data_IF_275480495957
#
_entry.id   IF_275480495957
#
_cell.length_a   1.000
_cell.length_b   1.000
_cell.length_c   1.000
_cell.angle_alpha   90.00
_cell.angle_beta   90.00
_cell.angle_gamma   90.00
#
_symmetry.space_group_name_H-M   'P 1'
#
loop_
_entity.id
_entity.type
_entity.pdbx_description
1 polymer ?
#
# COMPACT_ATOMS: atom_id res chain seq x y z
N UNK A 1 -53.49 50.56 12.14
CA UNK A 1 -53.20 49.21 12.28
C UNK A 1 -51.59 48.89 12.09
N UNK A 2 -50.72 49.20 12.73
CA UNK A 2 -49.33 48.30 12.57
C UNK A 2 -49.47 46.76 13.26
N UNK A 3 -49.01 46.02 12.48
CA UNK A 3 -48.46 44.90 12.68
C UNK A 3 -47.33 44.98 14.48
N UNK A 4 -47.41 44.17 14.66
CA UNK A 4 -45.81 43.85 16.16
C UNK A 4 -45.09 43.14 15.30
N UNK A 5 -44.04 44.12 15.53
CA UNK A 5 -42.70 42.76 15.15
C UNK A 5 -42.16 41.79 16.40
N UNK A 6 -42.41 41.11 15.69
CA UNK A 6 -41.98 39.76 16.12
C UNK A 6 -40.30 39.84 16.78
N UNK A 7 -40.52 40.38 18.22
CA UNK A 7 -39.39 40.07 18.74
C UNK A 7 -39.00 38.53 18.96
N UNK A 8 -38.41 38.07 18.34
CA UNK A 8 -37.59 36.47 18.66
C UNK A 8 -36.49 36.60 17.86
N UNK A 9 -35.10 36.50 18.70
CA UNK A 9 -34.11 36.38 18.00
C UNK A 9 -32.34 37.43 18.06
N UNK A 10 -32.67 37.70 19.46
CA UNK A 10 -31.82 39.10 19.71
C UNK A 10 -30.65 38.45 21.10
N UNK A 11 -31.56 37.75 22.03
CA UNK A 11 -30.75 37.55 23.18
C UNK A 11 -30.87 36.71 23.73
N UNK A 12 -30.26 35.00 23.29
CA UNK A 12 -29.83 34.13 23.74
C UNK A 12 -28.78 33.97 24.25
N UNK A 13 -28.25 34.08 25.73
CA UNK A 13 -27.32 34.21 26.42
C UNK A 13 -26.59 32.80 25.64
N UNK A 14 -24.87 32.94 25.39
CA UNK A 14 -24.61 31.43 24.98
C UNK A 14 -24.35 30.43 26.33
N UNK A 15 -24.83 29.40 26.16
CA UNK A 15 -24.65 28.23 26.81
C UNK A 15 -23.16 28.35 27.87
N UNK A 16 -22.87 27.10 28.51
CA UNK A 16 -21.57 27.18 29.19
C UNK A 16 -20.80 26.05 27.99
N UNK A 17 -19.54 26.66 28.10
CA UNK A 17 -18.65 25.23 27.19
C UNK A 17 -18.58 23.93 27.80
N UNK A 18 -18.26 24.03 29.05
CA UNK A 18 -19.20 22.62 29.90
C UNK A 18 -20.36 21.92 29.16
N UNK A 19 -21.49 22.53 28.86
CA UNK A 19 -22.63 21.92 28.80
C UNK A 19 -22.52 21.25 27.94
N UNK A 20 -21.99 22.13 26.35
CA UNK A 20 -22.07 21.80 25.51
C UNK A 20 -21.02 20.16 25.26
N UNK A 21 -19.65 20.42 25.55
CA UNK A 21 -18.55 19.62 25.57
C UNK A 21 -19.81 18.36 26.55
N UNK A 22 -19.48 18.05 27.41
CA UNK A 22 -20.82 17.31 28.08
C UNK A 22 -21.68 16.62 27.24
N UNK A 23 -22.32 17.13 26.20
CA UNK A 23 -23.55 17.18 25.41
C UNK A 23 -22.76 16.39 24.01
N UNK A 24 -21.70 16.66 23.61
CA UNK A 24 -20.89 15.62 22.54
C UNK A 24 -20.26 14.96 23.44
N UNK A 25 -20.14 14.17 24.40
CA UNK A 25 -19.32 12.70 25.62
C UNK A 25 -19.75 11.67 24.57
N UNK A 26 -21.39 11.55 24.58
CA UNK A 26 -21.39 10.20 23.64
C UNK A 26 -21.00 9.63 22.22
N UNK A 27 -19.97 10.84 21.85
CA UNK A 27 -19.48 10.68 20.45
C UNK A 27 -18.20 10.10 20.89
N UNK A 28 -17.61 9.71 21.67
CA UNK A 28 -16.43 8.88 22.23
C UNK A 28 -14.84 9.82 21.61
N UNK A 29 -15.31 11.13 21.48
CA UNK A 29 -14.12 12.16 21.51
C UNK A 29 -13.68 12.56 22.87
N UNK A 30 -12.09 12.37 22.54
CA UNK A 30 -11.74 13.04 24.04
C UNK A 30 -12.51 14.12 24.42
N UNK A 31 -12.43 13.99 26.07
CA UNK A 31 -12.71 15.96 26.26
C UNK A 31 -12.43 16.95 25.87
N UNK A 32 -11.19 17.04 25.86
CA UNK A 32 -10.17 18.23 25.77
C UNK A 32 -10.44 18.67 24.13
N UNK A 33 -11.46 17.86 23.18
CA UNK A 33 -11.40 18.23 21.74
C UNK A 33 -13.45 18.67 21.67
N UNK A 34 -14.20 18.55 22.61
CA UNK A 34 -15.17 18.73 22.79
C UNK A 34 -15.72 19.99 23.37
N UNK A 35 -13.94 20.06 24.30
CA UNK A 35 -14.31 21.42 24.68
C UNK A 35 -13.88 22.83 23.81
N UNK A 36 -12.76 22.17 22.50
CA UNK A 36 -12.77 23.40 21.47
C UNK A 36 -13.76 23.13 20.73
N UNK A 37 -14.37 22.07 20.32
CA UNK A 37 -15.40 22.38 19.37
C UNK A 37 -16.75 22.71 20.09
N UNK A 38 -16.68 23.12 21.51
CA UNK A 38 -18.18 23.42 22.12
C UNK A 38 -17.63 25.75 22.22
N UNK A 39 -16.25 25.46 21.94
CA UNK A 39 -16.01 27.44 22.09
C UNK A 39 -16.09 27.43 20.82
N UNK A 40 -15.78 26.81 19.61
CA UNK A 40 -16.02 27.59 18.26
C UNK A 40 -17.74 27.46 18.48
N UNK A 41 -18.52 26.59 18.50
CA UNK A 41 -19.74 26.61 18.54
C UNK A 41 -20.06 28.08 19.46
N UNK A 42 -19.52 28.11 20.49
CA UNK A 42 -20.23 29.96 20.62
C UNK A 42 -19.58 30.70 20.44
N UNK A 43 -18.77 30.48 19.81
CA UNK A 43 -17.86 32.00 18.81
C UNK A 43 -18.68 32.06 17.24
N UNK A 44 -19.01 30.89 17.28
CA UNK A 44 -20.00 31.11 15.70
C UNK A 44 -21.52 31.31 16.20
N UNK A 45 -22.12 31.29 17.18
CA UNK A 45 -23.73 32.07 17.45
C UNK A 45 -24.32 30.71 17.81
N UNK A 46 -25.59 31.78 17.57
CA UNK A 46 -26.18 30.95 18.42
C UNK A 46 -27.30 29.69 17.46
N UNK A 47 -26.82 29.98 16.40
CA UNK A 47 -27.25 28.30 15.14
C UNK A 47 -26.64 27.35 15.09
N UNK A 48 -25.12 27.74 16.25
CA UNK A 48 -24.01 26.37 16.24
C UNK A 48 -24.12 25.96 17.74
N UNK A 49 -24.71 26.59 18.46
CA UNK A 49 -25.10 26.05 20.13
C UNK A 49 -26.12 25.12 20.06
N UNK A 50 -26.88 25.12 19.31
CA UNK A 50 -28.18 24.05 19.39
C UNK A 50 -27.72 23.05 19.08
N UNK A 51 -28.55 21.93 20.11
CA UNK A 51 -28.48 20.63 20.62
C UNK A 51 -27.81 19.50 19.22
N UNK A 52 -28.50 19.80 18.18
CA UNK A 52 -28.30 19.18 16.86
C UNK A 52 -27.30 19.69 16.54
N UNK A 53 -26.83 20.97 16.13
CA UNK A 53 -25.82 21.46 15.64
C UNK A 53 -24.32 20.92 16.25
N UNK A 54 -24.58 20.67 17.77
CA UNK A 54 -23.16 20.57 18.73
C UNK A 54 -23.27 18.92 18.36
N UNK A 55 -24.15 18.14 17.71
CA UNK A 55 -24.33 16.52 17.71
C UNK A 55 -23.21 16.11 16.46
N UNK A 56 -23.89 17.36 15.59
CA UNK A 56 -23.34 17.24 14.28
C UNK A 56 -21.83 17.81 13.72
N UNK A 57 -22.00 18.42 14.75
CA UNK A 57 -20.17 19.06 15.01
C UNK A 57 -19.57 17.43 15.66
N UNK A 58 -19.92 17.53 16.58
CA UNK A 58 -19.27 16.10 17.10
C UNK A 58 -19.00 14.78 15.91
N UNK A 59 -19.83 15.23 15.43
CA UNK A 59 -20.02 13.55 14.59
C UNK A 59 -19.23 13.93 12.95
N UNK A 60 -19.35 15.39 12.73
CA UNK A 60 -18.07 16.17 11.71
C UNK A 60 -16.89 15.57 12.38
N UNK A 61 -16.72 15.90 13.04
CA UNK A 61 -15.37 15.87 13.83
C UNK A 61 -14.42 14.28 14.34
N UNK A 62 -15.54 13.31 14.85
CA UNK A 62 -15.42 11.97 14.79
C UNK A 62 -14.98 11.43 13.15
N UNK A 63 -15.91 11.62 12.16
CA UNK A 63 -15.26 11.21 10.49
C UNK A 63 -14.16 11.91 10.24
N UNK A 64 -13.76 13.25 10.76
CA UNK A 64 -12.15 13.11 10.06
C UNK A 64 -10.96 12.58 11.24
N UNK A 65 -11.14 11.42 12.27
CA UNK A 65 -10.50 10.79 12.90
C UNK A 65 -10.48 9.25 11.87
N UNK A 66 -9.56 8.35 12.19
CA UNK A 66 -10.01 6.86 12.11
C UNK A 66 -11.05 6.17 13.18
N UNK A 67 -11.55 5.99 12.22
CA UNK A 67 -12.73 5.06 12.29
C UNK A 67 -13.34 3.67 12.03
N UNK A 68 -13.92 2.67 12.72
CA UNK A 68 -14.17 1.74 11.88
C UNK A 68 -15.29 2.27 10.89
N UNK A 69 -15.86 1.17 9.96
CA UNK A 69 -16.59 1.37 8.64
C UNK A 69 -17.14 0.33 7.98
N UNK A 70 -18.17 0.02 7.85
CA UNK A 70 -18.88 -0.92 7.14
C UNK A 70 -18.44 -0.91 5.31
N UNK A 71 -17.46 -1.81 5.11
CA UNK A 71 -17.16 -1.83 3.81
C UNK A 71 -18.68 -2.58 2.87
N UNK A 72 -19.35 -1.61 1.80
CA UNK A 72 -20.66 -2.14 1.22
C UNK A 72 -20.46 -1.86 -0.17
N UNK A 73 -18.85 -1.75 -0.46
CA UNK A 73 -18.53 -1.20 -1.94
C UNK A 73 -18.79 -2.64 -2.78
N UNK A 74 -18.19 -3.74 -2.32
CA UNK A 74 -18.12 -5.23 -2.79
C UNK A 74 -16.40 -5.12 -3.27
N UNK A 75 -15.85 -4.07 -2.92
CA UNK A 75 -14.17 -4.18 -3.06
C UNK A 75 -13.94 -4.91 -2.03
N UNK A 76 -12.80 -5.71 -2.04
CA UNK A 76 -12.02 -6.65 -0.90
C UNK A 76 -10.73 -6.05 -0.80
N UNK A 77 -10.13 -5.61 -1.53
CA UNK A 77 -8.99 -4.78 -1.04
C UNK A 77 -9.59 -3.26 -1.59
N UNK A 78 -9.78 -2.80 -0.56
CA UNK A 78 -10.40 -1.25 -0.76
C UNK A 78 -9.11 -0.40 -0.12
N UNK A 79 -8.53 0.09 -1.45
CA UNK A 79 -7.20 1.20 -0.75
C UNK A 79 -7.25 2.16 0.28
N UNK A 80 -8.83 2.94 0.29
CA UNK A 80 -9.06 4.24 0.94
C UNK A 80 -9.65 3.52 2.33
N UNK A 81 -10.03 2.08 2.23
CA UNK A 81 -10.41 1.44 3.67
C UNK A 81 -9.56 0.24 4.15
N UNK A 82 -7.96 1.02 3.71
CA UNK A 82 -6.81 -0.11 4.29
C UNK A 82 -6.07 -1.47 3.82
N UNK A 83 -7.12 -1.88 2.78
CA UNK A 83 -6.59 -3.03 1.99
C UNK A 83 -7.01 -3.91 2.74
N UNK A 84 -6.54 -4.95 3.07
CA UNK A 84 -6.79 -6.56 3.75
C UNK A 84 -6.85 -5.91 5.24
N UNK A 85 -7.90 -6.18 5.64
CA UNK A 85 -8.06 -6.33 6.96
C UNK A 85 -7.65 -7.46 8.20
N UNK A 86 -6.58 -7.38 8.95
CA UNK A 86 -5.98 -8.39 9.62
C UNK A 86 -6.92 -8.26 11.05
N UNK A 87 -7.35 -9.92 11.08
CA UNK A 87 -7.85 -10.08 12.91
C UNK A 87 -6.64 -10.01 13.66
N UNK A 88 -5.58 -9.44 13.91
CA UNK A 88 -4.67 -9.59 14.85
C UNK A 88 -4.63 -9.14 16.15
N UNK A 89 -4.97 -9.28 17.10
CA UNK A 89 -5.23 -9.15 18.36
C UNK A 89 -3.81 -9.67 19.21
N UNK A 90 -3.14 -8.64 19.73
CA UNK A 90 -1.83 -8.62 20.56
C UNK A 90 -2.43 -8.07 22.07
N UNK A 91 -1.84 -9.03 23.17
CA UNK A 91 -2.18 -8.55 24.49
C UNK A 91 -1.09 -6.92 24.40
N UNK A 92 -0.98 -6.05 25.49
CA UNK A 92 -0.32 -5.23 25.35
C UNK A 92 0.74 -5.74 26.58
N UNK A 93 1.78 -6.43 25.81
CA UNK A 93 2.46 -7.28 26.91
C UNK A 93 4.32 -7.27 25.93
N UNK A 94 5.54 -7.43 26.94
CA UNK A 94 6.64 -7.47 26.76
C UNK A 94 6.99 -8.70 25.47
N UNK A 95 7.68 -8.40 24.50
CA UNK A 95 7.64 -9.75 23.09
C UNK A 95 9.04 -9.66 22.59
N UNK A 96 9.74 -10.93 22.02
CA UNK A 96 11.33 -11.01 21.83
C UNK A 96 11.45 -10.29 20.44
N UNK A 97 11.17 -9.49 20.22
CA UNK A 97 11.37 -8.70 18.72
C UNK A 97 12.46 -8.30 17.82
N UNK A 98 13.03 -8.08 19.05
CA UNK A 98 14.67 -8.18 19.14
C UNK A 98 15.68 -8.60 19.72
N UNK A 99 15.16 -10.32 19.89
CA UNK A 99 15.94 -11.05 21.57
C UNK A 99 15.86 -12.21 21.11
N UNK A 100 17.05 -12.44 21.38
CA UNK A 100 16.79 -14.75 20.95
C UNK A 100 17.12 -14.79 22.38
N UNK A 101 16.31 -15.98 22.11
CA UNK A 101 15.55 -16.69 23.30
C UNK A 101 16.96 -17.59 23.75
N UNK A 102 17.19 -18.57 22.72
CA UNK A 102 18.40 -19.44 23.04
C UNK A 102 19.40 -18.54 23.44
N UNK A 103 19.90 -17.31 22.76
CA UNK A 103 21.30 -17.29 23.25
C UNK A 103 21.29 -16.07 24.43
N UNK A 104 19.70 -15.79 25.04
CA UNK A 104 19.85 -14.13 25.68
C UNK A 104 20.06 -13.00 25.47
N UNK A 105 20.83 -12.55 23.76
CA UNK A 105 21.44 -11.52 23.62
C UNK A 105 20.08 -11.04 22.18
N UNK A 106 21.05 -9.66 21.54
CA UNK A 106 19.94 -8.91 20.57
C UNK A 106 19.93 -9.84 19.48
N UNK A 107 18.86 -9.62 18.98
CA UNK A 107 18.50 -10.78 17.28
C UNK A 107 18.20 -9.85 16.53
N UNK A 108 18.13 -9.89 15.20
CA UNK A 108 17.27 -9.74 14.18
C UNK A 108 15.78 -10.30 14.12
N UNK A 109 14.92 -8.62 14.36
CA UNK A 109 13.72 -8.79 14.13
C UNK A 109 12.74 -9.57 12.76
N UNK A 110 14.10 -9.91 11.95
CA UNK A 110 14.32 -9.90 10.06
C UNK A 110 14.16 -11.67 10.46
N UNK A 111 14.86 -12.77 10.93
CA UNK A 111 15.74 -14.18 10.97
C UNK A 111 14.30 -14.53 10.81
N UNK A 112 13.45 -14.50 12.24
CA UNK A 112 12.36 -15.68 11.79
C UNK A 112 11.33 -15.10 10.87
N UNK A 113 10.92 -14.17 11.43
CA UNK A 113 9.69 -13.68 9.21
C UNK A 113 10.27 -14.13 8.03
N UNK A 114 11.24 -13.52 8.03
CA UNK A 114 12.26 -14.05 6.75
C UNK A 114 12.36 -15.33 6.59
N UNK A 115 12.90 -16.16 7.76
CA UNK A 115 12.73 -17.81 7.01
C UNK A 115 11.55 -18.04 7.18
N UNK A 116 10.46 -17.35 6.98
CA UNK A 116 9.08 -18.34 7.18
C UNK A 116 8.54 -17.54 5.83
N UNK A 117 8.71 -16.75 5.17
CA UNK A 117 8.52 -16.07 3.78
C UNK A 117 9.38 -16.77 2.64
N UNK A 118 10.29 -17.05 2.86
CA UNK A 118 11.44 -17.75 1.99
C UNK A 118 10.80 -19.22 1.95
N UNK A 119 10.58 -20.09 2.64
CA UNK A 119 10.22 -21.22 2.89
C UNK A 119 8.70 -21.15 2.14
N UNK A 120 7.87 -20.48 2.45
CA UNK A 120 6.74 -20.12 2.02
C UNK A 120 6.76 -19.95 0.46
N UNK A 121 7.92 -19.35 -0.56
CA UNK A 121 7.41 -19.10 -1.43
C UNK A 121 8.79 -20.03 -2.34
N UNK A 122 9.79 -20.63 -1.74
CA UNK A 122 10.58 -21.49 -2.02
C UNK A 122 11.93 -20.92 -2.62
N UNK A 123 12.04 -19.38 -1.96
CA UNK A 123 12.70 -18.74 -1.77
C UNK A 123 14.35 -18.91 -1.35
N UNK A 124 15.55 -18.70 -1.47
CA UNK A 124 16.84 -19.14 -0.85
C UNK A 124 16.84 -18.42 1.08
N UNK A 125 16.46 -16.87 0.82
CA UNK A 125 16.28 -15.78 1.60
C UNK A 125 14.94 -15.23 1.12
N UNK A 126 14.27 -14.16 2.39
CA UNK A 126 13.44 -13.40 2.21
C UNK A 126 13.66 -12.21 3.79
N UNK A 127 13.20 -10.93 3.11
CA UNK A 127 13.20 -9.68 3.92
C UNK A 127 11.94 -8.98 3.83
N UNK A 128 11.67 -8.30 5.10
CA UNK A 128 10.70 -7.37 5.17
C UNK A 128 10.83 -6.12 5.55
N UNK A 129 10.10 -5.38 4.51
CA UNK A 129 10.44 -3.93 4.91
C UNK A 129 9.58 -3.31 5.19
N UNK A 130 9.16 -1.63 4.97
CA UNK A 130 7.92 -0.89 5.38
C UNK A 130 7.19 -1.05 4.04
N UNK A 131 6.90 -1.04 2.85
CA UNK A 131 6.01 -1.26 1.75
C UNK A 131 6.61 -2.14 0.63
N UNK A 132 5.92 -2.19 -0.37
CA UNK A 132 6.79 -2.73 -1.49
C UNK A 132 7.09 -1.48 -2.44
N UNK A 133 7.12 -0.64 -2.10
CA UNK A 133 7.80 0.79 -2.99
C UNK A 133 9.17 0.64 -2.07
N UNK A 134 8.99 0.56 -0.81
CA UNK A 134 10.12 0.34 0.07
C UNK A 134 11.29 -0.67 -0.93
N UNK A 135 10.49 -1.44 -1.05
CA UNK A 135 11.11 -2.68 -1.27
C UNK A 135 11.76 -2.66 -2.44
N UNK A 136 10.76 -2.23 -4.22
CA UNK A 136 11.95 -1.77 -5.06
C UNK A 136 12.53 -0.90 -4.72
N UNK A 137 12.57 0.16 -4.54
CA UNK A 137 13.35 1.63 -4.06
C UNK A 137 15.00 0.67 -3.24
N UNK A 138 14.57 -0.01 -2.51
CA UNK A 138 15.70 -0.95 -2.05
C UNK A 138 16.66 -1.43 -2.43
N UNK A 139 16.50 -2.32 -3.27
CA UNK A 139 17.04 -3.40 -4.07
C UNK A 139 17.45 -2.80 -5.24
N UNK A 140 16.52 -1.39 -5.84
CA UNK A 140 17.21 -0.87 -7.34
C UNK A 140 18.66 0.29 -6.21
N UNK A 141 18.53 0.73 -4.80
CA UNK A 141 19.05 1.27 -4.43
C UNK A 141 20.63 0.24 -3.70
N UNK A 142 20.58 -0.84 -3.82
CA UNK A 142 21.53 -2.17 -3.21
C UNK A 142 22.42 -2.14 -4.92
N UNK A 143 21.52 -2.55 -5.37
CA UNK A 143 21.68 -3.82 -6.79
C UNK A 143 22.14 -2.73 -8.19
N UNK A 144 21.78 -1.33 -8.21
CA UNK A 144 21.93 -0.74 -9.43
C UNK A 144 22.16 0.48 -9.62
N UNK A 145 22.99 1.20 -8.36
CA UNK A 145 23.20 2.19 -7.88
C UNK A 145 24.41 2.83 -9.09
N UNK A 146 23.71 4.00 -9.76
CA UNK A 146 24.62 4.24 -10.80
C UNK A 146 24.90 3.07 -11.96
N UNK A 147 24.53 2.14 -11.73
CA UNK A 147 23.89 1.70 -13.22
C UNK A 147 22.61 1.40 -13.84
N UNK A 148 22.58 0.66 -15.07
CA UNK A 148 21.82 0.71 -15.75
C UNK A 148 20.38 -0.30 -15.48
N UNK A 149 19.22 0.19 -15.53
CA UNK A 149 18.01 -0.80 -14.98
C UNK A 149 17.11 -0.66 -16.26
N UNK A 150 16.70 -2.39 -16.92
CA UNK A 150 16.03 -2.29 -18.19
C UNK A 150 14.68 -2.88 -17.42
N UNK A 151 13.79 -1.75 -18.05
CA UNK A 151 12.35 -2.05 -18.00
C UNK A 151 11.47 -2.45 -18.86
N UNK A 152 10.68 -2.66 -19.44
CA UNK A 152 9.76 -2.38 -20.61
C UNK A 152 8.73 -1.44 -20.29
N UNK A 153 8.65 -0.42 -21.56
CA UNK A 153 8.09 0.88 -21.54
C UNK A 153 7.00 0.95 -20.85
N UNK A 154 5.62 -0.33 -21.08
CA UNK A 154 4.59 -0.50 -20.66
C UNK A 154 5.09 -0.36 -19.15
N UNK A 155 5.50 -0.73 -18.59
CA UNK A 155 5.84 -1.30 -16.91
C UNK A 155 6.04 -0.36 -16.44
N UNK A 156 7.08 1.14 -16.73
CA UNK A 156 7.09 2.39 -16.02
C UNK A 156 5.79 3.16 -15.86
N UNK A 157 4.97 2.65 -14.80
CA UNK A 157 3.81 2.78 -14.57
C UNK A 157 3.83 3.75 -13.18
N UNK A 158 2.47 4.43 -12.86
CA UNK A 158 2.00 5.08 -11.74
C UNK A 158 1.24 4.05 -10.64
N UNK A 159 1.55 3.49 -9.13
CA UNK A 159 0.93 2.61 -8.90
C UNK A 159 0.08 3.17 -7.16
N UNK A 160 -1.28 3.41 -7.42
CA UNK A 160 -1.66 4.00 -6.45
C UNK A 160 -1.79 5.13 -6.31
N UNK A 161 -1.64 6.13 -5.33
CA UNK A 161 -1.43 8.14 -5.13
C UNK A 161 -0.35 8.29 -5.02
N UNK A 162 0.55 7.84 -6.22
CA UNK A 162 1.84 8.63 -5.69
C UNK A 162 3.06 7.81 -5.99
N UNK A 163 3.39 6.25 -6.22
CA UNK A 163 4.21 5.56 -6.25
C UNK A 163 4.39 5.60 -7.83
N UNK A 164 5.89 5.90 -8.72
CA UNK A 164 5.70 6.21 -10.33
C UNK A 164 7.08 5.82 -10.13
N UNK A 165 7.17 4.27 -11.02
CA UNK A 165 8.42 3.47 -11.10
C UNK A 165 9.45 4.31 -11.15
N UNK A 166 9.40 5.75 -12.26
CA UNK A 166 10.60 6.65 -12.88
C UNK A 166 10.85 7.49 -11.30
N UNK A 167 10.27 7.98 -10.15
CA UNK A 167 10.80 8.18 -9.00
C UNK A 167 11.15 8.01 -8.05
N UNK A 168 10.96 6.78 -7.71
CA UNK A 168 11.63 5.58 -7.06
C UNK A 168 12.86 5.16 -7.65
N UNK A 169 13.31 5.31 -8.91
CA UNK A 169 14.26 5.28 -9.65
C UNK A 169 15.42 6.16 -9.17
N UNK A 170 14.96 7.34 -9.71
CA UNK A 170 15.43 8.65 -9.17
C UNK A 170 16.43 8.55 -8.20
N UNK A 171 15.03 8.31 -6.60
CA UNK A 171 15.75 8.24 -5.17
C UNK A 171 16.99 7.07 -5.51
N UNK A 172 17.01 6.03 -5.88
CA UNK A 172 17.38 4.55 -5.81
C UNK A 172 18.81 5.36 -6.53
N UNK A 173 19.24 5.92 -7.71
CA UNK A 173 20.52 6.70 -8.45
C UNK A 173 20.43 5.63 -9.25
N UNK A 174 19.78 4.62 -9.62
CA UNK A 174 19.22 3.62 -10.85
C UNK A 174 19.31 4.90 -11.80
N UNK A 175 19.72 4.45 -13.16
CA UNK A 175 19.66 4.84 -14.63
C UNK A 175 18.79 3.91 -15.23
N UNK A 176 17.47 4.34 -15.54
CA UNK A 176 16.21 3.34 -16.06
C UNK A 176 16.62 3.32 -17.72
N UNK A 177 16.51 2.28 -18.42
CA UNK A 177 16.57 2.13 -19.46
C UNK A 177 14.97 1.27 -19.86
N UNK A 178 14.35 2.11 -20.62
CA UNK A 178 13.12 1.83 -21.18
C UNK A 178 13.46 0.31 -22.44
N UNK A 179 12.92 -0.36 -22.70
CA UNK A 179 13.03 -1.28 -24.26
C UNK A 179 11.54 -1.76 -24.34
N UNK A 180 11.63 -1.88 -25.95
CA UNK A 180 10.06 -2.13 -26.51
C UNK A 180 9.25 -0.96 -26.58
N UNK A 181 8.20 -0.70 -26.74
CA UNK A 181 6.84 -0.17 -26.95
C UNK A 181 5.64 -0.11 -25.47
N UNK A 182 4.78 0.47 -25.42
CA UNK A 182 3.97 0.53 -24.20
C UNK A 182 3.11 -0.66 -24.23
N UNK A 183 2.63 -1.12 -25.57
CA UNK A 183 2.07 -2.62 -25.62
C UNK A 183 2.96 -3.69 -25.94
N UNK A 184 3.77 -3.19 -26.59
CA UNK A 184 4.25 -4.76 -27.24
C UNK A 184 5.86 -4.37 -26.79
N UNK A 185 6.30 -5.11 -25.90
CA UNK A 185 7.95 -6.15 -25.69
C UNK A 185 8.29 -7.03 -25.88
N UNK A 186 9.87 -7.72 -26.60
CA UNK A 186 10.33 -8.81 -26.65
C UNK A 186 11.22 -8.67 -26.34
N UNK A 187 11.62 -10.03 -26.01
CA UNK A 187 13.24 -10.19 -25.22
C UNK A 187 14.15 -9.51 -26.13
N UNK A 188 14.03 -9.96 -27.65
CA UNK A 188 15.18 -9.06 -28.55
C UNK A 188 15.70 -7.59 -28.18
N UNK A 189 13.98 -7.17 -27.28
CA UNK A 189 14.70 -5.38 -27.12
C UNK A 189 15.55 -5.29 -25.93
N UNK A 190 15.19 -6.06 -24.86
CA UNK A 190 16.28 -6.50 -24.02
C UNK A 190 17.69 -6.65 -24.37
N UNK A 191 17.69 -7.69 -25.05
CA UNK A 191 18.95 -8.59 -25.99
C UNK A 191 19.67 -6.61 -26.19
N UNK A 192 19.03 -6.11 -27.44
CA UNK A 192 19.47 -4.98 -28.40
C UNK A 192 19.97 -4.02 -27.09
N UNK A 193 19.27 -3.81 -25.79
CA UNK A 193 19.80 -2.55 -24.70
C UNK A 193 20.46 -3.26 -23.84
N UNK A 194 21.51 -4.31 -24.02
CA UNK A 194 22.40 -4.91 -23.24
C UNK A 194 23.50 -5.09 -24.11
N UNK A 195 23.10 -5.28 -25.83
CA UNK A 195 24.26 -5.32 -26.63
C UNK A 195 25.18 -3.31 -26.85
N UNK A 196 24.24 -2.93 -26.46
CA UNK A 196 24.39 -0.95 -26.84
C UNK A 196 26.33 -1.03 -26.25
N UNK A 197 26.76 -0.52 -27.45
CA UNK A 197 28.13 0.22 -26.87
C UNK A 197 28.36 0.68 -25.28
N UNK A 198 28.82 0.22 -24.31
CA UNK A 198 29.31 1.13 -22.91
C UNK A 198 27.84 0.67 -22.05
N UNK A 199 27.19 0.07 -22.36
CA UNK A 199 25.54 -0.28 -21.74
C UNK A 199 26.79 -1.00 -20.26
N UNK A 200 25.83 -0.45 -18.95
CA UNK A 200 26.30 -1.05 -17.83
C UNK A 200 25.00 -1.56 -17.09
N UNK A 201 24.33 -2.25 -17.50
CA UNK A 201 23.16 -2.84 -16.99
C UNK A 201 23.48 -4.44 -15.59
N UNK A 202 22.76 -3.65 -14.33
CA UNK A 202 22.89 -4.35 -13.41
C UNK A 202 21.59 -5.61 -13.26
N UNK A 203 20.39 -5.04 -13.82
CA UNK A 203 19.47 -6.09 -13.99
C UNK A 203 18.46 -5.62 -14.87
N UNK A 204 17.43 -6.84 -15.10
CA UNK A 204 16.09 -6.61 -15.62
C UNK A 204 15.33 -6.19 -14.74
N UNK A 205 14.07 -5.52 -14.57
CA UNK A 205 13.11 -5.26 -14.05
C UNK A 205 11.83 -5.48 -14.54
N UNK A 206 11.27 -6.54 -14.26
CA UNK A 206 9.66 -6.97 -14.73
C UNK A 206 8.97 -5.97 -13.76
N UNK A 207 7.57 -5.86 -14.14
CA UNK A 207 6.62 -4.76 -13.34
C UNK A 207 5.49 -5.47 -13.78
N UNK A 208 4.69 -6.09 -12.75
CA UNK A 208 3.01 -6.45 -12.94
C UNK A 208 1.96 -5.10 -12.78
N UNK A 209 1.52 -4.97 -14.01
CA UNK A 209 0.53 -3.86 -13.72
C UNK A 209 -0.86 -4.67 -13.16
N UNK A 210 -0.57 -4.18 -11.93
CA UNK A 210 -1.27 -4.81 -10.63
C UNK A 210 -3.00 -3.85 -10.98
N UNK A 211 -3.11 -2.38 -10.82
CA UNK A 211 -4.11 -1.45 -11.25
C UNK A 211 -4.73 -0.87 -12.37
N UNK A 212 -4.28 -1.91 -13.41
CA UNK A 212 -4.47 -1.41 -14.65
C UNK A 212 -4.67 -2.51 -15.82
N UNK A 213 -5.04 -2.79 -16.66
CA UNK A 213 -4.47 -3.66 -17.93
C UNK A 213 -4.58 -3.13 -19.46
N UNK A 214 -3.89 -2.87 -20.07
CA UNK A 214 -3.78 -2.93 -21.66
C UNK A 214 -4.34 -3.71 -22.87
N UNK A 215 -5.55 -3.39 -23.60
CA UNK A 215 -6.25 -4.42 -23.99
C UNK A 215 -6.01 -4.35 -25.67
N UNK A 216 -5.79 -5.07 -26.71
CA UNK A 216 -5.49 -5.38 -28.06
C UNK A 216 -4.59 -6.07 -28.43
N UNK A 217 -3.23 -5.39 -29.02
CA UNK A 217 -2.32 -5.82 -29.65
C UNK A 217 -1.60 -6.12 -28.42
N UNK A 218 -1.33 -6.70 -27.53
CA UNK A 218 -0.37 -6.81 -26.21
C UNK A 218 0.41 -7.76 -26.44
N UNK A 219 2.15 -8.05 -26.47
CA UNK A 219 2.69 -8.28 -26.25
C UNK A 219 3.79 -8.41 -25.07
N UNK A 220 4.17 -9.52 -24.17
CA UNK A 220 4.76 -9.35 -22.75
C UNK A 220 5.61 -10.25 -22.99
N UNK A 221 6.70 -9.64 -22.31
CA UNK A 221 8.08 -10.61 -22.06
C UNK A 221 7.71 -11.56 -20.92
N UNK A 222 7.42 -12.63 -20.47
CA UNK A 222 7.31 -13.31 -19.38
C UNK A 222 8.85 -13.56 -18.58
N UNK A 223 8.52 -13.49 -17.55
CA UNK A 223 10.05 -13.94 -16.70
C UNK A 223 11.05 -14.97 -17.01
N UNK A 224 10.20 -15.95 -17.10
CA UNK A 224 10.79 -17.34 -17.75
C UNK A 224 11.70 -16.51 -18.94
N UNK A 225 11.52 -16.05 -19.92
CA UNK A 225 12.07 -15.60 -20.73
C UNK A 225 13.46 -14.59 -20.78
N UNK A 226 12.88 -13.69 -19.41
CA UNK A 226 13.96 -12.30 -18.94
C UNK A 226 15.14 -13.73 -18.23
N UNK A 227 14.76 -14.28 -17.71
CA UNK A 227 15.43 -15.51 -16.71
C UNK A 227 17.04 -15.96 -17.84
N UNK A 228 16.70 -15.94 -18.58
CA UNK A 228 18.17 -16.14 -19.95
C UNK A 228 18.37 -15.05 -20.58
N UNK A 229 18.65 -14.20 -19.91
CA UNK A 229 19.50 -12.78 -19.96
C UNK A 229 20.48 -13.29 -18.93
N UNK A 230 21.71 -12.06 -19.28
CA UNK A 230 23.05 -12.50 -19.03
C UNK A 230 22.79 -11.66 -17.58
N UNK A 231 21.49 -11.03 -16.76
CA UNK A 231 21.80 -10.34 -15.78
C UNK A 231 20.86 -10.62 -15.13
N UNK A 232 20.75 -10.66 -13.73
CA UNK A 232 19.80 -11.24 -12.52
C UNK A 232 18.22 -10.50 -13.17
N UNK A 233 17.34 -11.15 -13.10
CA UNK A 233 15.78 -10.40 -13.17
C UNK A 233 15.40 -10.44 -11.87
N UNK A 234 14.98 -8.96 -11.52
CA UNK A 234 14.02 -8.72 -10.36
C UNK A 234 12.20 -8.81 -10.95
N UNK A 235 11.25 -9.41 -10.07
CA UNK A 235 9.93 -8.89 -10.66
C UNK A 235 9.25 -8.40 -9.52
N UNK A 236 8.67 -7.75 -9.69
CA UNK A 236 7.84 -6.53 -9.20
C UNK A 236 6.24 -7.30 -9.23
N UNK A 237 5.98 -8.24 -8.36
CA UNK A 237 4.78 -8.55 -8.56
C UNK A 237 3.71 -7.81 -8.02
N UNK A 238 3.72 -7.14 -7.17
CA UNK A 238 2.79 -6.12 -6.63
C UNK A 238 1.79 -6.64 -5.62
N UNK A 239 0.87 -7.53 -6.30
CA UNK A 239 0.16 -7.96 -5.48
C UNK A 239 -0.11 -9.07 -3.96
N UNK A 240 1.10 -9.70 -4.45
CA UNK A 240 0.94 -10.47 -3.06
C UNK A 240 0.42 -11.63 -2.84
N UNK A 241 0.11 -12.16 -4.26
CA UNK A 241 -0.09 -13.41 -4.43
C UNK A 241 1.01 -14.55 -4.11
N UNK A 242 0.99 -15.48 -3.33
CA UNK A 242 1.98 -16.50 -2.83
C UNK A 242 2.23 -17.63 -3.41
N UNK A 243 0.79 -18.26 -3.78
CA UNK A 243 0.75 -18.83 -4.76
C UNK A 243 0.09 -19.02 -6.16
N UNK A 244 0.17 -19.34 -6.94
CA UNK A 244 -0.85 -19.26 -7.66
C UNK A 244 -1.77 -20.59 -7.87
N UNK A 245 -1.51 -21.48 -7.21
CA UNK A 245 -2.12 -22.64 -6.88
C UNK A 245 -3.00 -22.82 -5.87
N UNK A 246 -3.47 -21.81 -4.85
CA UNK A 246 -4.10 -21.30 -3.89
C UNK A 246 -4.03 -22.70 -2.97
N UNK A 247 -3.28 -23.18 -2.42
CA UNK A 247 -3.60 -24.19 -1.88
C UNK A 247 -4.64 -24.45 -0.38
N UNK A 248 -4.18 -23.11 0.24
CA UNK A 248 -5.54 -22.78 1.34
C UNK A 248 -6.73 -22.64 0.72
N UNK A 249 -7.20 -22.60 -0.72
CA UNK A 249 -8.82 -22.93 -0.96
C UNK A 249 -8.93 -24.34 -1.05
N UNK A 250 -10.50 -24.07 -0.50
CA UNK A 250 -11.16 -25.67 -1.12
C UNK A 250 -11.12 -25.50 -2.63
N UNK A 251 -10.55 -26.44 -3.68
CA UNK A 251 -11.39 -26.14 -4.38
C UNK A 251 -10.59 -25.73 -5.85
N UNK A 252 -10.44 -25.58 -6.93
CA UNK A 252 -9.66 -24.64 -7.92
C UNK A 252 -8.95 -22.99 -7.64
N UNK A 253 -7.86 -22.80 -8.21
CA UNK A 253 -7.94 -21.26 -8.13
C UNK A 253 -9.13 -20.45 -8.33
N UNK A 254 -9.68 -19.58 -7.70
CA UNK A 254 -10.66 -18.55 -8.26
C UNK A 254 -10.50 -17.87 -9.48
N UNK A 255 -11.35 -17.95 -10.53
CA UNK A 255 -11.23 -17.92 -12.10
C UNK A 255 -10.85 -15.90 -11.97
N UNK A 256 -10.74 -15.50 -10.88
CA UNK A 256 -10.64 -13.97 -10.88
C UNK A 256 -8.90 -13.87 -10.73
N UNK A 257 -8.37 -14.56 -10.08
CA UNK A 257 -7.05 -14.86 -10.19
C UNK A 257 -6.32 -15.72 -11.32
N UNK A 258 -6.75 -15.57 -12.58
CA UNK A 258 -6.12 -16.15 -13.34
C UNK A 258 -5.48 -15.29 -14.36
N UNK A 259 -3.83 -15.56 -14.18
CA UNK A 259 -3.08 -15.01 -14.96
C UNK A 259 -2.19 -14.29 -13.75
N UNK A 260 -2.57 -13.93 -12.54
CA UNK A 260 -2.05 -13.33 -11.46
C UNK A 260 -0.94 -14.18 -11.20
N UNK A 261 0.28 -13.31 -11.29
CA UNK A 261 1.88 -13.72 -10.76
C UNK A 261 1.66 -14.05 -9.29
N UNK A 262 1.98 -15.26 -9.22
CA UNK A 262 2.45 -16.03 -7.87
C UNK A 262 4.06 -16.03 -7.58
N UNK A 263 4.40 -15.26 -6.42
CA UNK A 263 5.55 -15.52 -5.87
C UNK A 263 6.36 -16.49 -5.71
N UNK A 264 5.65 -17.56 -5.53
CA UNK A 264 6.72 -19.08 -5.77
C UNK A 264 7.06 -19.01 -7.40
N UNK A 265 5.63 -19.64 -8.20
CA UNK A 265 6.10 -19.72 -9.56
C UNK A 265 6.84 -18.54 -9.88
N UNK A 266 6.74 -17.27 -9.89
CA UNK A 266 7.62 -16.27 -10.22
C UNK A 266 9.40 -16.67 -10.21
N UNK A 267 9.63 -17.07 -8.89
CA UNK A 267 10.93 -17.69 -8.24
C UNK A 267 10.89 -18.77 -9.57
N UNK A 268 10.18 -20.00 -9.44
CA UNK A 268 10.45 -21.17 -9.99
C UNK A 268 11.00 -20.41 -11.43
N UNK A 269 10.20 -19.73 -11.99
CA UNK A 269 10.27 -19.29 -13.61
C UNK A 269 12.24 -18.66 -14.07
N UNK A 270 12.56 -18.45 -12.53
CA UNK A 270 14.16 -17.69 -12.96
C UNK A 270 14.52 -16.90 -12.38
N UNK A 271 13.17 -15.73 -11.86
CA UNK A 271 13.70 -14.50 -11.03
C UNK A 271 14.27 -14.86 -10.06
N UNK A 272 15.36 -13.59 -10.27
CA UNK A 272 16.92 -13.65 -9.09
C UNK A 272 15.83 -12.89 -7.52
N UNK A 273 15.15 -12.17 -7.88
CA UNK A 273 14.13 -11.26 -6.84
C UNK A 273 13.15 -11.30 -7.50
N UNK A 274 12.05 -11.58 -6.22
CA UNK A 274 10.54 -10.63 -6.28
C UNK A 274 10.11 -10.20 -4.91
N UNK A 275 9.64 -8.68 -5.71
CA UNK A 275 9.22 -8.20 -4.59
C UNK A 275 7.46 -8.12 -4.79
N UNK A 276 7.11 -7.92 -3.78
CA UNK A 276 5.24 -7.69 -3.52
C UNK A 276 4.76 -7.19 -2.12
N UNK A 277 3.58 -6.42 -2.51
CA UNK A 277 2.68 -5.92 -0.91
C UNK A 277 2.43 -6.93 0.07
N UNK A 278 2.17 -6.89 1.18
CA UNK A 278 1.99 -7.75 2.46
C UNK A 278 0.68 -7.59 2.83
N UNK A 279 0.10 -6.82 2.18
CA UNK A 279 -1.35 -6.18 2.52
C UNK A 279 -2.70 -6.08 1.45
N UNK A 280 -2.10 -6.90 0.72
CA UNK A 280 -3.36 -7.33 -0.51
C UNK A 280 -3.72 -8.73 -1.08
N UNK A 281 -3.21 -9.77 -1.55
CA UNK A 281 -3.63 -11.15 -1.76
C UNK A 281 -2.99 -11.79 -1.28
N UNK A 282 -2.02 -11.32 -0.38
CA UNK A 282 -0.94 -12.28 0.72
C UNK A 282 -2.03 -11.98 2.31
N UNK A 283 -2.65 -10.81 2.67
CA UNK A 283 -3.71 -10.20 3.43
C UNK A 283 -5.35 -10.65 2.95
#
# INVERSE_FOLDING_TARGET
MSAPATADGADRRPPSVDRLARAMAASGLPHALCVALARDAVAEGPAAWTDAAVAARAERARRLLLTPVVNATGVLLHTNLGRAPLALHHPPSAVNVEFDLTTGERGSRQAAIGGLLARMVGAEAAMVVNNNAAGVLLVLAALAHGREVLVSRGESVEIGGGFRVPEVMEQSGARLVDVGTTNRTRLADYRRALERRGADVALALKVHPSNYRVEGFVEDTPVAALAGLPVPVVADIGSGLVDATCPWLPGPPPAWLAGEPGARQTIEAGAALVTFSGDKLLG
#
